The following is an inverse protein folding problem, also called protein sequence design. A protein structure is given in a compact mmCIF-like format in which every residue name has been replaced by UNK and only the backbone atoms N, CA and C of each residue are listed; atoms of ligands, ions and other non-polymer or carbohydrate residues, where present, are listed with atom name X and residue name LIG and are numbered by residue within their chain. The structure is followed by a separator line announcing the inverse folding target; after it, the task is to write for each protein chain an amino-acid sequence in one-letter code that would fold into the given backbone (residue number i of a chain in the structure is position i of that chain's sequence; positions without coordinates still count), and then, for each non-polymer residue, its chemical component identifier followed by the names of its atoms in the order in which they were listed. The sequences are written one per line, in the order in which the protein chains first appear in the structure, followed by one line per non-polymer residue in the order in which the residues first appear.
data_IF_985020249990
#
_entry.id   IF_985020249990
#
_cell.length_a   1.000
_cell.length_b   1.000
_cell.length_c   1.000
_cell.angle_alpha   90.00
_cell.angle_beta   90.00
_cell.angle_gamma   90.00
#
_symmetry.space_group_name_H-M   'P 1'
#
loop_
_entity.id
_entity.type
_entity.pdbx_description
1 polymer ?
#
# COMPACT_ATOMS: atom_id res chain seq x y z
N UNK A 1 -2.84 41.03 3.70
CA UNK A 1 -3.55 40.38 2.54
C UNK A 1 -3.83 39.06 3.98
N UNK A 2 -5.34 39.43 4.34
CA UNK A 2 -5.39 37.50 5.16
C UNK A 2 -4.66 36.03 4.50
N UNK A 3 -4.35 35.10 5.46
CA UNK A 3 -4.04 33.88 4.97
C UNK A 3 -5.40 33.07 4.29
N UNK A 4 -5.19 32.60 3.58
CA UNK A 4 -6.32 31.78 2.94
C UNK A 4 -6.05 30.33 3.35
N UNK A 5 -7.16 29.96 4.20
CA UNK A 5 -7.34 29.01 5.00
C UNK A 5 -7.59 28.34 3.40
N UNK A 6 -6.45 27.50 2.88
CA UNK A 6 -6.57 26.64 2.21
C UNK A 6 -6.80 24.81 2.76
N UNK A 7 -7.79 24.58 2.24
CA UNK A 7 -7.61 22.25 2.05
C UNK A 7 -7.78 22.20 3.49
N UNK A 8 -6.98 22.02 4.75
CA UNK A 8 -7.63 21.22 5.80
C UNK A 8 -8.73 21.55 6.50
N UNK A 9 -9.23 22.73 6.14
CA UNK A 9 -11.05 22.84 6.74
C UNK A 9 -12.04 21.85 6.16
N UNK A 10 -11.97 21.83 4.57
CA UNK A 10 -13.01 21.33 4.23
C UNK A 10 -12.81 19.57 4.13
N UNK A 11 -11.46 18.82 4.38
CA UNK A 11 -11.01 17.71 4.60
C UNK A 11 -11.94 17.51 6.10
N UNK A 12 -11.40 18.40 7.21
CA UNK A 12 -11.75 18.13 8.36
C UNK A 12 -13.09 18.00 8.67
N UNK A 13 -14.11 19.15 8.04
CA UNK A 13 -15.47 19.71 7.85
C UNK A 13 -16.11 17.68 7.36
N UNK A 14 -15.91 17.58 5.98
CA UNK A 14 -15.92 16.77 5.85
C UNK A 14 -16.11 14.69 7.24
N UNK A 15 -14.91 14.68 7.15
CA UNK A 15 -14.93 14.05 8.88
C UNK A 15 -15.73 13.88 9.68
N UNK A 16 -15.63 15.03 10.39
CA UNK A 16 -16.61 15.71 11.46
C UNK A 16 -18.08 15.25 10.63
N UNK A 17 -18.27 15.99 9.48
CA UNK A 17 -19.79 15.71 9.21
C UNK A 17 -20.66 14.45 8.88
N UNK A 18 -19.49 13.58 8.59
CA UNK A 18 -20.04 11.91 7.80
C UNK A 18 -19.44 11.24 8.58
N UNK A 19 -18.38 11.32 9.32
CA UNK A 19 -17.69 9.93 9.80
C UNK A 19 -17.53 10.46 11.60
N UNK A 20 -17.28 11.04 12.21
CA UNK A 20 -16.81 11.55 13.36
C UNK A 20 -18.12 10.94 14.49
N UNK A 21 -19.60 10.97 13.95
CA UNK A 21 -20.21 10.87 15.04
C UNK A 21 -21.07 9.81 15.09
N UNK A 22 -20.37 8.64 13.88
CA UNK A 22 -20.85 6.96 13.78
C UNK A 22 -19.79 6.04 14.30
N UNK A 23 -19.77 5.16 15.03
CA UNK A 23 -18.26 4.31 15.32
C UNK A 23 -17.88 3.52 14.50
N UNK A 24 -19.06 3.25 13.66
CA UNK A 24 -18.77 2.22 12.50
C UNK A 24 -18.14 2.62 11.12
N UNK A 25 -18.54 4.14 10.98
CA UNK A 25 -17.84 4.92 10.03
C UNK A 25 -16.59 5.04 10.24
N UNK A 26 -15.89 5.52 11.46
CA UNK A 26 -14.98 6.17 12.29
C UNK A 26 -14.30 4.46 12.26
N UNK A 27 -14.40 3.59 12.45
CA UNK A 27 -13.57 2.37 12.38
C UNK A 27 -13.31 1.97 10.99
N UNK A 28 -14.53 1.88 10.02
CA UNK A 28 -14.47 1.76 8.41
C UNK A 28 -12.91 2.63 7.98
N UNK A 29 -13.35 4.12 8.46
CA UNK A 29 -12.24 4.94 8.01
C UNK A 29 -11.03 4.73 8.21
N UNK A 30 -10.55 4.46 9.31
CA UNK A 30 -9.20 3.68 10.05
C UNK A 30 -8.97 2.43 9.68
N UNK A 31 -10.18 1.52 8.92
CA UNK A 31 -9.18 0.32 8.14
C UNK A 31 -8.81 0.56 7.23
N UNK A 32 -9.75 1.49 6.43
CA UNK A 32 -9.47 1.74 4.79
C UNK A 32 -7.48 2.99 5.20
N UNK A 33 -8.02 3.82 5.99
CA UNK A 33 -6.71 4.45 5.67
C UNK A 33 -5.26 3.49 6.14
N UNK A 34 -5.53 2.62 7.05
CA UNK A 34 -4.43 1.83 7.47
C UNK A 34 -4.00 0.54 5.67
N UNK A 35 -5.55 0.31 5.34
CA UNK A 35 -5.20 -0.61 3.96
C UNK A 35 -4.57 0.60 3.23
N UNK A 36 -4.80 1.96 2.87
CA UNK A 36 -4.04 2.70 1.90
C UNK A 36 -2.40 3.07 2.31
N UNK A 37 -2.52 3.12 3.38
CA UNK A 37 -0.85 3.31 4.29
C UNK A 37 0.03 1.72 3.89
N UNK A 38 -0.92 0.50 3.18
CA UNK A 38 0.17 -0.74 2.85
C UNK A 38 0.39 -0.74 1.45
N UNK A 39 -1.00 -0.07 1.09
CA UNK A 39 -1.25 -0.48 -0.46
C UNK A 39 -0.04 0.88 -1.21
N UNK A 40 0.25 2.01 -0.77
CA UNK A 40 1.16 2.87 -1.34
C UNK A 40 2.87 2.24 -1.06
N UNK A 41 3.05 1.26 0.48
CA UNK A 41 4.05 0.68 0.48
C UNK A 41 4.76 -0.10 -0.25
N UNK A 42 3.46 -1.49 -0.81
CA UNK A 42 3.74 -2.31 -1.53
C UNK A 42 4.10 -1.72 -3.05
N UNK A 43 3.42 -0.50 -3.64
CA UNK A 43 3.90 0.06 -5.09
C UNK A 43 5.72 0.51 -4.62
N UNK A 44 5.47 1.46 -3.71
CA UNK A 44 7.10 2.03 -3.23
C UNK A 44 7.94 1.31 -3.49
N UNK A 45 7.55 -0.43 -2.80
CA UNK A 45 8.87 -1.23 -2.63
C UNK A 45 8.82 -1.85 -4.38
N UNK A 46 8.19 -2.09 -4.74
CA UNK A 46 8.05 -2.48 -5.81
C UNK A 46 8.59 -1.88 -7.13
N UNK A 47 8.39 -0.15 -6.96
CA UNK A 47 9.17 0.94 -7.66
C UNK A 47 10.67 1.10 -7.97
N UNK A 48 10.59 0.53 -6.42
CA UNK A 48 12.18 1.18 -5.69
C UNK A 48 12.63 -1.13 -6.21
N UNK A 49 12.64 -1.29 -6.59
CA UNK A 49 12.41 -2.68 -6.96
C UNK A 49 12.93 -2.66 -8.45
N UNK A 50 12.04 -1.76 -9.62
CA UNK A 50 12.52 -1.80 -10.61
C UNK A 50 11.36 -2.71 -11.51
N UNK A 51 11.09 -3.44 -10.38
CA UNK A 51 10.00 -4.40 -11.61
C UNK A 51 8.47 -4.39 -11.81
N UNK A 52 8.03 -4.70 -12.65
CA UNK A 52 6.82 -4.84 -12.87
C UNK A 52 5.60 -5.64 -11.95
N UNK A 53 4.37 -5.18 -12.01
CA UNK A 53 3.05 -6.03 -11.51
C UNK A 53 3.16 -7.19 -11.46
N UNK A 54 3.15 -7.71 -13.21
CA UNK A 54 3.59 -9.12 -13.36
C UNK A 54 4.75 -10.00 -13.08
N UNK A 55 6.34 -9.03 -13.10
CA UNK A 55 7.16 -10.09 -12.42
C UNK A 55 6.80 -10.15 -10.82
N UNK A 56 6.45 -9.27 -10.19
CA UNK A 56 6.10 -9.61 -8.39
C UNK A 56 5.16 -10.55 -8.22
N UNK A 57 4.15 -10.71 -8.86
CA UNK A 57 2.89 -11.74 -9.20
C UNK A 57 3.81 -13.22 -9.18
N UNK A 58 4.21 -13.39 -10.49
CA UNK A 58 5.31 -14.86 -10.99
C UNK A 58 6.27 -14.91 -9.48
N UNK A 59 6.66 -13.89 -8.92
CA UNK A 59 7.25 -14.18 -7.41
C UNK A 59 6.53 -14.61 -6.74
N UNK A 60 5.12 -13.72 -6.14
CA UNK A 60 4.43 -13.70 -5.47
C UNK A 60 3.13 -15.43 -5.43
N UNK A 61 3.38 -16.00 -6.45
CA UNK A 61 2.89 -17.24 -7.31
C UNK A 61 1.36 -16.37 -7.02
N UNK A 62 1.00 -15.13 -7.60
CA UNK A 62 -0.79 -14.90 -7.40
C UNK A 62 -1.42 -14.10 -9.19
N UNK A 63 -2.06 -13.97 -9.36
CA UNK A 63 -2.43 -13.03 -10.52
C UNK A 63 -1.96 -12.01 -10.65
N UNK A 64 -1.55 -10.97 -11.95
CA UNK A 64 -1.32 -9.74 -12.03
C UNK A 64 -1.84 -8.86 -11.28
N UNK A 65 -3.39 -8.74 -11.50
CA UNK A 65 -4.78 -8.32 -11.17
C UNK A 65 -5.01 -7.71 -9.49
N UNK A 66 -4.05 -9.42 -8.87
CA UNK A 66 -4.28 -9.52 -7.02
C UNK A 66 -2.96 -8.39 -6.72
N UNK A 67 -1.97 -8.00 -7.59
CA UNK A 67 -0.85 -7.56 -7.12
C UNK A 67 -1.50 -5.85 -7.48
N UNK A 68 -2.50 -5.26 -8.42
CA UNK A 68 -3.63 -3.82 -8.88
C UNK A 68 -4.26 -4.13 -7.98
N UNK A 69 -5.10 -5.00 -7.34
CA UNK A 69 -6.16 -4.64 -6.58
C UNK A 69 -5.51 -4.18 -4.86
N UNK A 70 -4.14 -4.90 -4.62
CA UNK A 70 -3.52 -4.86 -2.87
C UNK A 70 -2.83 -3.02 -3.45
N UNK A 71 -2.28 -2.74 -4.63
CA UNK A 71 -2.03 -1.35 -5.00
C UNK A 71 -2.86 -0.49 -4.78
N UNK A 72 -4.10 -0.94 -5.45
CA UNK A 72 -5.03 0.16 -4.88
C UNK A 72 -5.87 0.17 -3.37
N UNK A 73 -5.61 -0.99 -2.87
CA UNK A 73 -6.26 -0.89 -1.50
C UNK A 73 -7.70 -1.79 -1.85
N UNK A 74 -7.92 -2.25 -3.08
CA UNK A 74 -9.27 -2.43 -3.40
C UNK A 74 -9.73 -4.34 -3.17
N UNK A 75 -8.01 -4.89 -3.00
CA UNK A 75 -8.51 -6.56 -2.39
C UNK A 75 -9.69 -6.95 -1.49
N UNK A 76 -10.65 -7.71 -2.20
CA UNK A 76 -11.71 -7.97 -0.97
C UNK A 76 -11.82 -9.19 -0.54
N UNK A 77 -10.24 -9.94 0.02
CA UNK A 77 -9.75 -11.30 0.63
C UNK A 77 -9.47 -10.63 1.85
N UNK A 78 -8.54 -11.36 2.40
CA UNK A 78 -7.84 -11.20 3.62
C UNK A 78 -5.95 -10.09 3.14
N UNK A 79 -6.75 -8.76 3.01
CA UNK A 79 -5.97 -8.06 2.40
C UNK A 79 -4.34 -7.56 3.08
N UNK A 80 -4.45 -8.06 4.44
CA UNK A 80 -2.95 -7.99 5.62
C UNK A 80 -2.54 -9.03 5.46
N UNK A 81 -3.22 -10.56 5.01
CA UNK A 81 -2.14 -11.46 4.84
C UNK A 81 -2.39 -11.52 3.43
N UNK A 82 -2.37 -11.08 2.24
CA UNK A 82 -2.13 -10.82 0.56
C UNK A 82 -0.84 -9.78 0.77
N UNK A 83 -1.05 -8.69 1.32
CA UNK A 83 -0.13 -7.95 1.13
C UNK A 83 1.48 -8.40 1.60
N UNK A 84 1.14 -9.08 3.10
CA UNK A 84 2.15 -10.00 3.50
C UNK A 84 2.95 -10.75 2.64
N UNK A 85 2.41 -11.46 2.49
CA UNK A 85 2.44 -12.80 1.26
C UNK A 85 3.83 -11.52 0.15
N UNK A 86 3.31 -11.02 -0.25
CA UNK A 86 3.32 -10.11 -1.88
C UNK A 86 4.82 -9.04 -1.20
N UNK A 87 4.75 -8.81 -0.03
CA UNK A 87 5.83 -7.97 0.70
C UNK A 87 7.12 -8.92 0.36
N UNK A 88 7.18 -10.37 1.83
CA UNK A 88 7.44 -11.41 1.28
C UNK A 88 8.52 -11.81 0.18
N UNK A 89 7.36 -11.97 -1.14
CA UNK A 89 8.19 -12.30 -2.38
C UNK A 89 9.28 -11.14 -2.77
N UNK A 90 8.70 -10.01 -2.15
CA UNK A 90 9.73 -8.12 -2.98
C UNK A 90 11.01 -8.45 -1.81
N UNK A 91 11.03 -9.44 -0.75
CA UNK A 91 11.81 -9.09 -0.33
C UNK A 91 13.19 -10.12 -0.36
N UNK A 92 12.37 -11.42 -0.81
CA UNK A 92 13.54 -12.90 -1.36
C UNK A 92 13.77 -12.64 -2.64
N UNK A 93 13.43 -11.35 -3.72
CA UNK A 93 14.01 -11.17 -4.74
C UNK A 93 14.92 -9.78 -4.52
N UNK A 94 15.21 -8.71 -3.49
CA UNK A 94 15.83 -8.44 -3.20
C UNK A 94 17.34 -8.64 -2.26
N UNK A 95 17.17 -10.03 -1.97
CA UNK A 95 18.37 -10.60 -1.59
C UNK A 95 19.25 -11.40 -2.79
N UNK A 96 17.80 -11.52 -3.74
CA UNK A 96 18.85 -12.70 -4.73
C UNK A 96 19.67 -11.32 -5.82
N UNK A 97 19.31 -10.43 -5.84
CA UNK A 97 19.57 -9.22 -6.84
C UNK A 97 21.04 -8.76 -5.90
N UNK A 98 20.86 -8.55 -4.79
CA UNK A 98 22.44 -8.54 -3.98
C UNK A 98 23.24 -9.71 -4.33
N UNK A 99 22.97 -11.03 -4.03
CA UNK A 99 23.56 -12.32 -4.21
C UNK A 99 24.37 -12.33 -5.69
N UNK A 100 23.75 -11.71 -6.46
CA UNK A 100 23.92 -11.99 -8.15
C UNK A 100 24.75 -10.78 -8.50
N UNK A 101 24.88 -9.63 -7.89
CA UNK A 101 25.24 -8.45 -8.40
C UNK A 101 27.07 -8.26 -7.60
N UNK A 102 26.95 -9.34 -6.68
CA UNK A 102 28.19 -9.68 -5.92
C UNK A 102 29.04 -8.24 -4.78
N UNK A 103 27.57 -7.50 -4.69
CA UNK A 103 28.01 -6.40 -3.62
C UNK A 103 27.77 -6.14 -2.39
N UNK A 104 29.07 -7.00 -1.92
CA UNK A 104 28.78 -6.66 -0.30
C UNK A 104 29.29 -5.08 -0.18
N UNK A 105 28.14 -4.52 0.40
CA UNK A 105 28.45 -3.24 0.59
C UNK A 105 28.99 -3.26 2.36
N UNK A 106 30.26 -3.17 2.87
CA UNK A 106 30.42 -2.86 4.49
C UNK A 106 30.52 -2.32 5.05
#
# INVERSE_FOLDING_TARGET
MKKDKTTPDAFQWAYDKFIANDPQEVALYQKEQRRADVAQKVYDLRDQAGISRKKLADLAGVDEAVIEDIEEANYEGDFLSMASRINNALQGNNEEGKRKTGRALF
#
